data_IF_557673172686
#
_entry.id   IF_557673172686
#
_cell.length_a   1.000
_cell.length_b   1.000
_cell.length_c   1.000
_cell.angle_alpha   90.00
_cell.angle_beta   90.00
_cell.angle_gamma   90.00
#
_symmetry.space_group_name_H-M   'P 1'
#
loop_
_entity.id
_entity.type
_entity.pdbx_description
1 polymer ?
#
# COMPACT_ATOMS: atom_id res chain seq x y z
N UNK A 1 -18.92 -11.20 -17.69
CA UNK A 1 -19.47 -11.03 -16.30
C UNK A 1 -19.35 -10.85 -14.80
N UNK A 2 -17.68 -11.87 -14.82
CA UNK A 2 -17.37 -12.45 -13.77
C UNK A 2 -16.10 -11.48 -12.84
N UNK A 3 -15.86 -10.19 -13.64
CA UNK A 3 -15.03 -9.28 -12.80
C UNK A 3 -15.57 -8.59 -12.07
N UNK A 4 -16.87 -8.24 -11.84
CA UNK A 4 -18.23 -7.22 -10.87
C UNK A 4 -17.94 -8.27 -9.40
N UNK A 5 -17.99 -9.75 -9.21
CA UNK A 5 -18.34 -10.42 -8.03
C UNK A 5 -17.02 -10.36 -7.16
N UNK A 6 -15.83 -10.48 -8.29
CA UNK A 6 -14.65 -10.33 -7.48
C UNK A 6 -13.90 -8.99 -6.46
N UNK A 7 -14.68 -7.94 -7.27
CA UNK A 7 -14.52 -6.26 -6.98
C UNK A 7 -15.10 -6.77 -5.28
N UNK A 8 -16.27 -7.24 -5.40
CA UNK A 8 -17.37 -7.05 -4.27
C UNK A 8 -16.23 -7.83 -2.53
N UNK A 9 -15.43 -8.27 -2.78
CA UNK A 9 -14.81 -8.86 -1.67
C UNK A 9 -13.66 -8.54 -1.34
N UNK A 10 -13.16 -7.69 -1.79
CA UNK A 10 -11.88 -6.38 -1.46
C UNK A 10 -12.33 -5.51 -1.75
N UNK A 11 -12.45 -4.68 -0.41
CA UNK A 11 -12.59 -3.07 -0.07
C UNK A 11 -11.10 -2.19 0.19
N UNK A 12 -11.30 -1.34 -0.20
CA UNK A 12 -9.96 -0.72 0.32
C UNK A 12 -10.31 -0.46 1.60
N UNK A 13 -8.97 -0.12 2.81
CA UNK A 13 -8.96 -0.09 4.25
C UNK A 13 -8.59 1.40 4.54
N UNK A 14 -8.44 2.28 2.88
CA UNK A 14 -7.62 3.58 3.69
C UNK A 14 -9.00 4.70 3.80
N UNK A 15 -9.21 5.56 4.78
CA UNK A 15 -9.99 6.34 5.10
C UNK A 15 -9.71 7.73 4.91
N UNK A 16 -8.13 8.46 5.06
CA UNK A 16 -7.80 9.53 4.24
C UNK A 16 -8.43 9.74 2.67
N UNK A 17 -8.54 8.98 1.73
CA UNK A 17 -8.79 9.01 0.90
C UNK A 17 -10.59 8.73 0.35
N UNK A 18 -11.22 8.51 1.22
CA UNK A 18 -12.52 7.85 1.02
C UNK A 18 -13.31 9.15 0.77
N UNK A 19 -13.62 10.12 1.30
CA UNK A 19 -14.29 11.32 0.61
C UNK A 19 -14.05 11.97 -0.79
N UNK A 20 -12.77 11.59 -1.02
CA UNK A 20 -12.05 12.18 -2.38
C UNK A 20 -12.04 10.91 -3.68
N UNK A 21 -12.50 9.71 -2.70
CA UNK A 21 -13.11 8.55 -4.05
C UNK A 21 -14.08 8.71 -4.44
N UNK A 22 -13.83 8.45 -6.10
CA UNK A 22 -14.52 8.24 -7.30
C UNK A 22 -15.01 6.68 -7.21
N UNK A 23 -13.55 6.27 -7.64
CA UNK A 23 -14.14 4.57 -7.54
C UNK A 23 -12.89 3.86 -7.63
N UNK A 24 -13.00 2.57 -7.00
CA UNK A 24 -11.94 1.79 -7.08
C UNK A 24 -11.80 0.59 -7.62
N UNK A 25 -10.82 0.37 -8.42
CA UNK A 25 -11.39 -1.33 -9.02
C UNK A 25 -9.75 -2.51 -7.66
N UNK A 26 -9.90 -3.32 -7.60
CA UNK A 26 -9.02 -4.42 -6.91
C UNK A 26 -8.34 -4.72 -8.24
N UNK A 27 -6.41 -4.78 -8.10
CA UNK A 27 -6.02 -4.82 -8.79
C UNK A 27 -5.02 -6.36 -8.70
N UNK A 28 -4.82 -6.93 -7.30
CA UNK A 28 -4.22 -8.65 -7.05
C UNK A 28 -3.57 -8.29 -6.00
N UNK A 29 -3.37 -9.36 -5.22
CA UNK A 29 -2.69 -9.43 -3.74
C UNK A 29 -1.60 -10.39 -3.79
N UNK A 30 -0.40 -9.81 -3.11
CA UNK A 30 0.71 -10.47 -2.67
C UNK A 30 0.87 -10.93 -1.77
N UNK A 31 2.09 -11.68 -1.36
CA UNK A 31 2.58 -11.63 -0.25
C UNK A 31 2.71 -10.54 0.81
N UNK A 32 2.91 -9.30 0.11
CA UNK A 32 3.02 -8.28 1.50
C UNK A 32 1.34 -7.02 1.35
N UNK A 33 0.75 -7.56 0.62
CA UNK A 33 -0.65 -6.89 0.27
C UNK A 33 -1.51 -7.17 -0.43
N UNK A 34 -2.10 -5.86 -0.70
CA UNK A 34 -3.13 -5.44 -1.41
C UNK A 34 -2.91 -4.66 -2.39
N UNK A 35 -3.48 -4.06 -3.51
CA UNK A 35 -3.25 -3.21 -4.70
C UNK A 35 -4.33 -2.80 -5.23
N UNK A 36 -5.22 -1.74 -5.45
CA UNK A 36 -6.07 -1.14 -6.11
C UNK A 36 -6.14 0.09 -6.92
N UNK A 37 -6.94 -0.07 -8.04
CA UNK A 37 -6.46 1.24 -8.80
C UNK A 37 -7.41 2.02 -8.13
N UNK A 38 -7.32 3.62 -7.84
CA UNK A 38 -8.23 4.33 -7.20
C UNK A 38 -8.14 5.16 -8.36
N UNK A 39 -9.64 5.78 -8.41
CA UNK A 39 -9.72 7.32 -9.63
C UNK A 39 -10.25 8.45 -8.32
N UNK A 40 -9.78 9.53 -8.43
CA UNK A 40 -9.55 10.95 -7.99
C UNK A 40 -10.50 11.62 -8.88
N UNK A 41 -10.89 12.73 -8.12
CA UNK A 41 -11.89 13.76 -9.13
C UNK A 41 -11.10 14.50 -10.76
N UNK A 42 -9.71 14.46 -10.02
CA UNK A 42 -8.62 15.50 -11.32
C UNK A 42 -8.26 14.15 -12.86
N UNK A 43 -9.49 12.97 -12.89
CA UNK A 43 -9.14 11.62 -13.60
C UNK A 43 -7.66 11.33 -13.78
N UNK A 44 -6.99 11.36 -12.31
CA UNK A 44 -5.73 10.99 -11.89
C UNK A 44 -6.23 9.23 -11.52
N UNK A 45 -5.58 8.52 -12.30
CA UNK A 45 -6.00 6.62 -12.29
C UNK A 45 -4.56 6.50 -11.48
N UNK A 46 -4.04 5.79 -10.43
CA UNK A 46 -3.42 6.12 -9.27
C UNK A 46 -3.80 4.32 -8.79
N UNK A 47 -2.20 3.63 -8.75
CA UNK A 47 -2.63 2.61 -7.99
C UNK A 47 -2.08 2.98 -6.30
N UNK A 48 -3.05 2.03 -4.97
CA UNK A 48 -2.58 2.56 -3.98
C UNK A 48 -2.32 0.82 -3.39
N UNK A 49 -1.27 0.63 -3.43
CA UNK A 49 -0.67 -0.87 -2.23
C UNK A 49 -1.04 -0.61 -0.94
N UNK A 50 -1.85 -1.52 -0.19
CA UNK A 50 -2.21 -1.42 0.92
C UNK A 50 -1.71 -2.60 1.64
N UNK A 51 -0.90 -2.23 2.87
CA UNK A 51 -0.18 -3.30 3.59
C UNK A 51 -0.46 -3.73 5.22
N UNK A 52 -1.14 -4.87 5.54
CA UNK A 52 -1.48 -4.77 6.99
C UNK A 52 -0.05 -4.90 7.51
N UNK A 53 0.05 -3.75 8.41
CA UNK A 53 1.36 -3.64 9.16
C UNK A 53 1.30 -4.96 10.31
N UNK A 54 0.23 -5.66 11.23
CA UNK A 54 0.67 -6.52 11.59
C UNK A 54 0.50 -8.15 10.58
N UNK A 55 0.22 -8.35 10.12
CA UNK A 55 0.67 -9.51 8.71
C UNK A 55 2.04 -9.45 8.03
N UNK A 56 2.51 -8.04 7.94
CA UNK A 56 3.41 -8.05 7.72
C UNK A 56 4.61 -8.07 8.63
N UNK A 57 4.57 -7.76 9.68
CA UNK A 57 5.46 -8.13 10.63
C UNK A 57 5.26 -9.84 10.91
N UNK A 58 4.66 -10.55 10.86
CA UNK A 58 4.91 -12.03 10.68
C UNK A 58 5.17 -12.71 10.08
N UNK A 59 4.98 -12.14 8.57
CA UNK A 59 6.15 -12.28 7.62
C UNK A 59 7.61 -12.21 7.96
N UNK A 60 8.21 -11.43 8.31
CA UNK A 60 9.25 -10.47 8.69
C UNK A 60 9.68 -10.81 10.43
N UNK A 61 9.09 -11.46 11.22
CA UNK A 61 8.88 -12.15 12.52
C UNK A 61 10.65 -12.41 12.84
N UNK A 62 11.64 -12.23 12.26
CA UNK A 62 13.02 -12.59 12.80
C UNK A 62 13.87 -11.19 12.28
N UNK A 63 13.29 -10.41 11.44
CA UNK A 63 13.51 -9.01 11.46
C UNK A 63 13.64 -8.30 12.29
N UNK A 64 14.82 -7.54 13.06
CA UNK A 64 15.02 -6.74 14.18
C UNK A 64 14.03 -5.64 14.06
N UNK A 65 13.69 -5.07 12.99
CA UNK A 65 13.07 -3.84 12.94
C UNK A 65 11.94 -3.65 11.53
N UNK A 66 11.12 -4.88 11.35
CA UNK A 66 10.42 -4.67 9.90
C UNK A 66 9.97 -3.60 9.57
N UNK A 67 9.60 -2.32 9.86
CA UNK A 67 8.63 -1.28 9.96
C UNK A 67 10.15 -0.35 9.03
N UNK A 68 10.90 -0.49 9.90
CA UNK A 68 11.97 0.27 9.42
C UNK A 68 12.53 -0.10 7.91
N UNK A 69 12.49 -1.81 7.81
CA UNK A 69 13.06 -2.69 6.45
C UNK A 69 11.94 -2.23 5.75
N UNK A 70 10.55 -2.28 5.44
CA UNK A 70 9.59 -1.58 4.64
C UNK A 70 9.64 0.15 4.02
N UNK A 71 9.64 1.29 5.20
CA UNK A 71 9.96 1.82 4.88
C UNK A 71 11.21 2.04 4.28
N UNK A 72 12.40 1.93 4.67
CA UNK A 72 13.94 1.64 3.57
C UNK A 72 13.88 1.30 2.01
N UNK A 73 12.80 0.45 1.74
CA UNK A 73 12.57 -0.59 0.24
C UNK A 73 11.64 1.16 -0.40
N UNK A 74 10.75 2.05 0.69
CA UNK A 74 9.75 3.18 0.47
C UNK A 74 10.66 4.49 -0.44
N UNK A 75 12.07 4.50 0.50
CA UNK A 75 13.00 5.37 0.09
C UNK A 75 13.72 5.24 -1.04
N UNK A 76 13.86 4.02 -0.91
CA UNK A 76 14.72 3.28 -2.11
C UNK A 76 13.44 3.96 -3.39
N UNK A 77 12.94 3.57 -3.57
CA UNK A 77 11.68 3.75 -4.52
C UNK A 77 11.33 5.20 -4.64
N UNK A 78 11.34 6.06 -3.70
CA UNK A 78 11.07 7.63 -4.08
C UNK A 78 12.14 7.99 -4.33
N UNK A 79 13.41 7.85 -4.27
CA UNK A 79 14.58 8.18 -5.17
C UNK A 79 14.85 7.88 -6.34
N UNK A 80 14.40 6.31 -6.56
CA UNK A 80 14.37 5.79 -7.84
C UNK A 80 13.55 6.76 -9.15
N UNK A 81 12.65 7.12 -8.12
CA UNK A 81 11.41 7.67 -9.62
C UNK A 81 11.42 9.55 -9.39
N UNK A 82 12.11 9.85 -8.41
CA UNK A 82 13.02 11.95 -8.54
C UNK A 82 14.06 11.46 -9.00
N UNK A 83 14.99 10.92 -9.79
CA UNK A 83 15.87 10.90 -10.42
C UNK A 83 15.86 10.90 -12.26
N UNK A 84 16.14 12.19 -12.46
CA UNK A 84 15.84 12.50 -14.07
C UNK A 84 16.19 11.65 -14.65
N UNK A 85 15.80 10.00 -15.05
CA UNK A 85 16.59 9.14 -16.38
C UNK A 85 16.22 7.55 -16.23
N UNK A 86 15.33 7.37 -15.27
CA UNK A 86 14.61 5.95 -15.27
C UNK A 86 13.10 5.94 -15.57
N UNK A 87 13.17 5.93 -17.19
CA UNK A 87 11.59 6.30 -17.44
C UNK A 87 10.63 4.65 -18.03
N UNK A 88 11.62 3.73 -16.92
CA UNK A 88 11.36 2.08 -16.51
C UNK A 88 11.18 1.67 -15.02
N UNK A 89 11.18 2.76 -14.17
CA UNK A 89 10.74 2.61 -12.51
C UNK A 89 9.84 3.61 -12.25
N UNK A 90 9.10 2.61 -11.49
CA UNK A 90 7.21 2.53 -11.17
C UNK A 90 7.42 4.67 -10.78
N UNK A 91 6.52 5.60 -11.08
CA UNK A 91 6.55 6.71 -10.13
C UNK A 91 5.61 6.69 -8.99
N UNK A 92 6.50 7.17 -8.23
CA UNK A 92 5.91 7.20 -6.80
C UNK A 92 5.85 8.76 -6.79
N UNK A 93 4.74 8.76 -5.63
CA UNK A 93 4.26 9.93 -4.92
C UNK A 93 3.87 10.25 -3.69
N UNK A 94 3.21 9.13 -2.90
CA UNK A 94 3.52 9.25 -1.32
C UNK A 94 3.24 8.02 -0.89
N UNK A 95 3.15 7.89 0.28
CA UNK A 95 2.17 6.85 1.76
C UNK A 95 2.23 7.23 2.65
N UNK A 96 1.41 6.78 3.63
CA UNK A 96 1.17 7.37 4.71
C UNK A 96 0.82 5.94 5.45
N UNK A 97 0.04 6.26 6.82
CA UNK A 97 0.13 5.27 7.94
C UNK A 97 -1.31 5.62 8.08
N UNK A 98 -2.12 4.70 8.62
CA UNK A 98 -3.48 4.69 9.07
C UNK A 98 -3.84 3.38 10.23
N UNK A 99 -4.75 3.72 11.19
CA UNK A 99 -4.54 2.72 12.67
C UNK A 99 -4.13 3.38 13.46
N UNK A 100 -4.83 2.80 14.89
CA UNK A 100 -4.49 3.02 16.17
C UNK A 100 -2.92 3.37 16.73
N UNK A 101 -1.94 3.12 15.75
CA UNK A 101 -0.83 3.39 16.34
C UNK A 101 -0.11 4.01 14.78
N UNK A 102 -0.65 4.76 14.26
CA UNK A 102 -0.18 5.30 12.85
C UNK A 102 0.85 6.58 13.01
N UNK A 103 1.19 6.84 13.90
CA UNK A 103 1.54 7.96 14.96
C UNK A 103 2.67 7.66 15.98
N UNK A 104 2.85 6.55 16.35
CA UNK A 104 3.52 5.91 17.10
C UNK A 104 4.67 4.72 16.49
N UNK A 105 5.64 5.09 15.74
CA UNK A 105 6.35 4.22 14.82
C UNK A 105 7.55 3.00 15.32
N UNK A 106 7.94 3.73 17.17
CA UNK A 106 8.18 2.86 17.53
C UNK A 106 7.70 1.45 18.41
N UNK A 107 6.32 2.00 18.27
CA UNK A 107 5.34 0.71 18.45
C UNK A 107 4.97 0.06 17.46
N UNK A 108 4.47 0.30 16.21
CA UNK A 108 4.31 -0.10 14.78
C UNK A 108 5.72 -1.04 14.70
N UNK A 109 6.98 -0.40 15.25
CA UNK A 109 8.52 -1.15 14.79
C UNK A 109 8.46 -2.18 15.68
N UNK A 110 7.39 -2.76 16.99
CA UNK A 110 8.02 -3.08 17.86
C UNK A 110 7.53 -4.61 18.13
N UNK A 111 7.97 -5.36 18.25
CA UNK A 111 7.42 -6.91 18.00
C UNK A 111 6.80 -7.31 18.69
N UNK A 112 6.24 -6.81 20.01
CA UNK A 112 5.49 -7.38 20.70
C UNK A 112 4.20 -7.77 20.14
N UNK A 113 3.63 -9.03 20.52
CA UNK A 113 2.56 -10.12 20.20
C UNK A 113 0.99 -8.75 19.94
N UNK A 114 0.46 -8.26 18.75
CA UNK A 114 -0.76 -8.02 18.78
C UNK A 114 -1.96 -8.95 19.18
N UNK A 115 -1.12 -10.23 19.68
CA UNK A 115 -2.38 -11.25 19.95
C UNK A 115 -3.06 -11.46 20.68
N UNK A 116 -3.24 -9.97 21.30
CA UNK A 116 -4.17 -9.87 22.80
C UNK A 116 -5.48 -8.46 22.19
N UNK A 117 -6.67 -8.97 21.45
CA UNK A 117 -8.01 -8.44 21.32
C UNK A 117 -7.85 -7.22 20.45
N UNK A 118 -8.65 -7.43 19.22
CA UNK A 118 -9.48 -6.32 18.92
C UNK A 118 -9.41 -6.26 16.83
N UNK A 119 -10.07 -5.57 16.40
CA UNK A 119 -10.19 -5.82 14.94
C UNK A 119 -8.99 -4.68 14.56
N UNK A 120 -7.90 -4.03 16.01
CA UNK A 120 -7.02 -3.26 15.66
C UNK A 120 -6.27 -3.30 14.30
N UNK A 121 -6.18 -3.27 13.39
CA UNK A 121 -5.49 -3.13 12.30
C UNK A 121 -4.74 -2.07 11.81
N UNK A 122 -3.13 -1.89 11.89
CA UNK A 122 -2.69 -0.64 11.25
C UNK A 122 -2.14 -1.11 9.91
N UNK A 123 -2.66 0.12 9.06
CA UNK A 123 -2.08 -0.14 7.40
C UNK A 123 -1.17 0.75 6.98
N UNK A 124 -0.13 0.14 6.20
CA UNK A 124 0.41 1.28 5.16
C UNK A 124 0.32 1.60 3.65
N UNK A 125 -0.15 2.30 3.53
CA UNK A 125 -0.75 2.85 2.28
C UNK A 125 0.87 3.19 1.12
N UNK A 126 1.00 3.04 -0.17
CA UNK A 126 1.92 3.36 -0.76
C UNK A 126 0.96 3.96 -2.28
N UNK A 127 1.19 5.18 -2.19
CA UNK A 127 0.06 5.45 -3.83
C UNK A 127 1.83 5.69 -4.73
N UNK A 128 1.52 5.17 -6.34
CA UNK A 128 2.07 5.39 -7.15
C UNK A 128 1.17 5.49 -8.56
N UNK A 129 2.14 5.85 -9.81
CA UNK A 129 0.96 5.93 -10.89
C UNK A 129 0.67 4.26 -11.07
N UNK A 130 -0.01 4.20 -11.99
CA UNK A 130 -1.04 3.07 -12.31
C UNK A 130 -0.39 2.68 -13.69
N UNK A 131 -0.19 1.66 -13.87
CA UNK A 131 0.60 0.94 -14.92
C UNK A 131 -0.49 0.09 -15.59
N UNK A 132 -0.84 0.33 -16.98
CA UNK A 132 -1.73 -0.46 -17.42
C UNK A 132 -1.00 -1.78 -18.18
N UNK A 133 -1.14 -2.50 -18.05
CA UNK A 133 -0.91 -3.92 -18.23
C UNK A 133 -0.41 -4.02 -20.01
N UNK A 134 -0.91 -3.15 -20.86
CA UNK A 134 -0.27 -3.24 -22.39
C UNK A 134 1.51 -2.84 -22.78
N UNK A 135 1.60 -1.81 -21.67
CA UNK A 135 2.99 -1.37 -22.16
C UNK A 135 4.24 -2.57 -22.36
N UNK A 136 3.94 -3.55 -22.04
CA UNK A 136 4.80 -4.87 -21.83
C UNK A 136 5.10 -5.09 -23.42
N UNK A 137 4.69 -4.69 -24.12
CA UNK A 137 4.72 -5.22 -25.50
C UNK A 137 5.38 -4.53 -26.70
N UNK A 138 5.39 -3.20 -26.40
CA UNK A 138 6.55 -2.78 -27.43
C UNK A 138 8.11 -2.53 -27.36
#
# INVERSE_FOLDING_TARGET
MANAEISAQFEPSFISLRDELISYQYLGSGSFGTTFKVILPHAESIAVKQVCVEDYKKLFQHEANPMKKILREITILEKLSGGGGCNFVLKYYSHWLEGPDAEDFDKLNSTEDYSSSGPRKNWLFIKTEFCNGGDLME
#
